data_IF_975254493741
#
_entry.id   IF_975254493741
#
_cell.length_a   1.000
_cell.length_b   1.000
_cell.length_c   1.000
_cell.angle_alpha   90.00
_cell.angle_beta   90.00
_cell.angle_gamma   90.00
#
_symmetry.space_group_name_H-M   'P 1'
#
loop_
_entity.id
_entity.type
_entity.pdbx_description
1 polymer ?
#
# COMPACT_ATOMS: atom_id res chain seq x y z
N UNK A 1 5.28 -25.84 -1.91
CA UNK A 1 4.77 -24.45 -2.68
C UNK A 1 6.21 -23.68 -2.84
N UNK A 2 6.55 -23.91 -4.18
CA UNK A 2 7.88 -23.01 -4.28
C UNK A 2 7.52 -21.20 -4.43
N UNK A 3 8.74 -20.95 -3.24
CA UNK A 3 9.16 -19.77 -3.11
C UNK A 3 8.63 -18.59 -4.22
N UNK A 4 9.10 -18.90 -5.55
CA UNK A 4 8.43 -17.72 -6.88
C UNK A 4 6.84 -17.93 -6.87
N UNK A 5 6.22 -19.12 -6.52
CA UNK A 5 4.59 -19.38 -6.91
C UNK A 5 4.03 -18.24 -5.66
N UNK A 6 4.64 -18.30 -4.19
CA UNK A 6 4.30 -17.44 -3.48
C UNK A 6 4.09 -16.21 -3.63
N UNK A 7 5.11 -15.88 -3.94
CA UNK A 7 5.54 -14.23 -4.64
C UNK A 7 4.76 -14.16 -5.69
N UNK A 8 4.32 -14.92 -6.70
CA UNK A 8 3.90 -14.47 -7.88
C UNK A 8 2.32 -14.33 -7.39
N UNK A 9 1.57 -15.22 -6.71
CA UNK A 9 0.75 -15.41 -6.03
C UNK A 9 0.20 -13.82 -4.99
N UNK A 10 1.23 -13.52 -4.48
CA UNK A 10 0.46 -11.99 -3.74
C UNK A 10 0.90 -10.60 -4.61
N UNK A 11 1.57 -10.78 -5.75
CA UNK A 11 1.59 -10.17 -6.65
C UNK A 11 0.63 -9.89 -7.78
N UNK A 12 -0.10 -11.14 -7.99
CA UNK A 12 -1.62 -10.87 -8.30
C UNK A 12 -2.95 -10.42 -7.66
N UNK A 13 -2.38 -10.60 -6.35
CA UNK A 13 -3.25 -10.00 -5.37
C UNK A 13 -3.04 -8.52 -5.04
N UNK A 14 -1.89 -8.20 -5.11
CA UNK A 14 -1.55 -6.78 -4.80
C UNK A 14 -2.08 -5.48 -6.32
N UNK A 15 -1.96 -6.15 -6.96
CA UNK A 15 -2.06 -5.64 -8.37
C UNK A 15 -3.46 -5.47 -8.79
N UNK A 16 -4.45 -6.55 -8.61
CA UNK A 16 -6.02 -6.63 -8.58
C UNK A 16 -6.14 -5.89 -7.82
N UNK A 17 -6.19 -5.45 -6.32
CA UNK A 17 -6.55 -4.91 -5.31
C UNK A 17 -6.45 -3.61 -5.47
N UNK A 18 -5.23 -3.19 -5.69
CA UNK A 18 -4.79 -1.38 -6.40
C UNK A 18 -5.88 -1.22 -7.89
N UNK A 19 -6.02 -2.04 -8.48
CA UNK A 19 -7.07 -2.07 -9.47
C UNK A 19 -8.50 -1.95 -9.29
N UNK A 20 -8.97 -2.85 -8.57
CA UNK A 20 -10.31 -2.52 -7.85
C UNK A 20 -10.68 -1.52 -7.20
N UNK A 21 -9.25 -0.83 -6.13
CA UNK A 21 -9.41 0.26 -5.80
C UNK A 21 -9.84 1.57 -6.45
N UNK A 22 -8.87 1.39 -7.91
CA UNK A 22 -9.08 2.76 -8.53
C UNK A 22 -10.40 2.48 -9.27
N UNK A 23 -11.22 1.60 -9.78
CA UNK A 23 -11.85 1.65 -10.47
C UNK A 23 -13.55 1.53 -9.51
N UNK A 24 -13.25 1.39 -8.33
CA UNK A 24 -14.47 1.83 -7.02
C UNK A 24 -14.26 3.37 -6.88
N UNK A 25 -13.13 4.04 -6.77
CA UNK A 25 -13.27 5.41 -6.51
C UNK A 25 -13.57 6.36 -7.83
N UNK A 26 -13.35 5.75 -8.95
CA UNK A 26 -13.93 5.96 -10.35
C UNK A 26 -15.15 6.26 -9.75
N UNK A 27 -16.11 5.26 -9.36
CA UNK A 27 -17.43 4.31 -9.63
C UNK A 27 -17.92 5.88 -8.63
N UNK A 28 -17.74 5.62 -7.29
CA UNK A 28 -17.85 6.80 -6.09
C UNK A 28 -17.82 8.13 -6.60
N UNK A 29 -16.47 8.74 -7.34
CA UNK A 29 -16.97 9.67 -7.72
C UNK A 29 -17.79 10.24 -8.63
N UNK A 30 -18.52 9.39 -9.29
CA UNK A 30 -19.48 9.84 -10.62
C UNK A 30 -20.89 9.51 -9.52
N UNK A 31 -21.14 8.76 -8.12
CA UNK A 31 -22.30 8.41 -7.80
C UNK A 31 -22.13 9.41 -6.77
N UNK A 32 -21.25 10.25 -5.98
CA UNK A 32 -21.61 11.10 -5.20
C UNK A 32 -21.36 12.46 -5.66
N UNK A 33 -20.86 12.52 -7.33
CA UNK A 33 -20.81 14.12 -7.89
C UNK A 33 -19.75 15.19 -7.37
N UNK A 34 -19.00 13.75 -6.86
CA UNK A 34 -17.44 14.32 -6.39
C UNK A 34 -18.16 15.96 -5.03
N UNK A 35 -18.97 15.57 -4.40
CA UNK A 35 -19.29 15.89 -3.35
C UNK A 35 -18.22 16.44 -2.24
N UNK A 36 -18.01 17.33 -1.07
CA UNK A 36 -17.03 17.68 -0.13
C UNK A 36 -16.80 16.23 0.79
N UNK A 37 -18.21 15.47 1.00
CA UNK A 37 -17.98 14.31 1.66
C UNK A 37 -17.47 13.25 1.38
N UNK A 38 -17.48 12.75 -0.09
CA UNK A 38 -16.50 11.95 -0.77
C UNK A 38 -15.08 12.76 -0.50
N UNK A 39 -14.70 13.76 -0.74
CA UNK A 39 -13.44 14.07 -0.36
C UNK A 39 -12.50 14.25 0.86
N UNK A 40 -13.82 14.46 1.76
CA UNK A 40 -12.97 14.34 3.54
C UNK A 40 -13.30 12.62 3.51
N UNK A 41 -13.94 11.91 2.84
CA UNK A 41 -13.56 10.40 2.98
C UNK A 41 -12.20 9.97 2.24
N UNK A 42 -12.53 10.24 1.34
CA UNK A 42 -10.81 9.76 0.76
C UNK A 42 -9.69 10.93 1.17
N UNK A 43 -9.89 12.12 1.89
CA UNK A 43 -8.73 12.39 2.92
C UNK A 43 -8.32 11.61 3.85
N UNK A 44 -9.71 10.85 4.39
CA UNK A 44 -9.35 10.28 5.79
C UNK A 44 -8.91 9.18 5.75
N UNK A 45 -9.60 8.41 4.35
CA UNK A 45 -8.67 6.63 4.37
C UNK A 45 -7.28 7.05 3.56
N UNK A 46 -6.94 8.02 2.72
CA UNK A 46 -5.67 7.82 2.15
C UNK A 46 -4.50 8.24 3.52
N UNK A 47 -5.06 9.09 4.13
CA UNK A 47 -4.71 9.55 5.63
C UNK A 47 -3.85 8.24 6.39
N UNK A 48 -4.87 7.12 6.15
CA UNK A 48 -4.48 5.97 7.06
C UNK A 48 -3.81 5.21 5.93
N UNK A 49 -4.10 5.18 4.81
CA UNK A 49 -3.13 4.79 4.34
C UNK A 49 -1.36 5.34 4.43
N UNK A 50 -1.98 6.39 5.13
CA UNK A 50 -0.21 6.86 4.82
C UNK A 50 0.42 6.83 5.90
N UNK A 51 0.02 6.33 6.82
CA UNK A 51 0.79 5.82 7.95
C UNK A 51 1.83 4.47 7.48
N UNK A 52 1.14 3.57 6.39
CA UNK A 52 2.25 2.43 5.95
C UNK A 52 3.53 3.13 5.39
N UNK A 53 4.04 4.17 5.01
CA UNK A 53 4.54 4.50 4.38
C UNK A 53 5.60 5.46 5.93
N UNK A 54 4.95 5.94 6.81
CA UNK A 54 5.96 6.57 7.88
C UNK A 54 6.31 5.14 8.88
N UNK A 55 5.73 4.28 8.79
CA UNK A 55 6.44 2.59 8.84
C UNK A 55 7.67 1.94 8.22
N UNK A 56 6.94 2.55 7.08
CA UNK A 56 8.24 2.02 6.09
C UNK A 56 9.26 2.58 6.20
N UNK A 57 9.23 4.52 6.58
CA UNK A 57 10.45 5.00 6.73
C UNK A 57 11.41 4.79 7.78
N UNK A 58 10.31 4.45 9.09
CA UNK A 58 11.16 4.13 10.07
C UNK A 58 12.06 2.96 10.09
N UNK A 59 11.06 1.68 9.39
CA UNK A 59 11.79 0.22 9.00
C UNK A 59 12.77 0.75 8.67
N UNK A 60 13.09 1.37 7.09
CA UNK A 60 14.33 1.81 6.17
C UNK A 60 15.64 2.47 7.22
N UNK A 61 14.92 3.54 8.17
CA UNK A 61 15.93 3.79 8.68
C UNK A 61 16.68 2.99 9.35
N UNK A 62 15.85 1.86 10.15
CA UNK A 62 16.42 1.30 11.63
C UNK A 62 17.57 0.14 10.61
N UNK A 63 17.26 -0.10 9.42
CA UNK A 63 17.86 -0.73 8.74
C UNK A 63 19.25 -0.52 8.26
N UNK A 64 18.93 0.69 7.68
CA UNK A 64 20.44 1.42 7.28
C UNK A 64 21.35 1.87 8.75
N UNK A 65 20.20 2.38 9.51
CA UNK A 65 21.51 2.90 10.88
C UNK A 65 21.88 1.56 11.41
N UNK A 66 21.82 0.44 11.42
CA UNK A 66 22.34 -0.88 11.65
C UNK A 66 23.12 -1.66 11.07
N UNK A 67 22.97 -1.17 9.27
CA UNK A 67 24.15 -1.60 8.44
C UNK A 67 25.42 -0.81 8.71
N UNK A 68 25.53 0.44 9.14
CA UNK A 68 26.02 1.35 8.99
C UNK A 68 27.30 1.26 10.00
N UNK A 69 26.49 0.59 11.42
CA UNK A 69 27.34 0.33 12.28
C UNK A 69 28.22 -0.88 12.79
N UNK A 70 27.18 -2.40 12.15
CA UNK A 70 27.77 -3.55 12.22
C UNK A 70 28.47 -3.73 11.24
N UNK A 71 28.92 -3.67 10.56
CA UNK A 71 29.71 -3.75 9.11
C UNK A 71 29.41 -4.98 8.18
N UNK A 72 28.01 -5.04 8.60
CA UNK A 72 27.23 -6.05 8.32
C UNK A 72 26.88 -5.43 6.34
N UNK A 73 27.07 -6.24 5.50
CA UNK A 73 26.93 -5.86 4.48
C UNK A 73 25.70 -6.41 3.83
N UNK A 74 24.39 -6.11 3.68
CA UNK A 74 23.07 -6.67 3.32
C UNK A 74 23.24 -5.97 1.56
N UNK A 75 23.08 -7.22 0.91
CA UNK A 75 22.90 -7.25 -0.64
C UNK A 75 21.59 -7.42 -0.95
N UNK A 76 20.79 -6.67 -1.74
CA UNK A 76 19.48 -7.19 -2.35
C UNK A 76 19.88 -7.29 -4.23
N UNK A 77 18.84 -8.06 -4.37
CA UNK A 77 19.03 -8.17 -6.18
C UNK A 77 17.59 -7.16 -6.12
N UNK A 78 17.59 -6.35 -7.44
CA UNK A 78 17.08 -5.19 -8.19
C UNK A 78 15.68 -6.11 -8.23
N UNK A 79 15.15 -6.95 -9.16
CA UNK A 79 14.48 -7.67 -9.06
C UNK A 79 14.00 -7.70 -7.55
N UNK A 80 14.62 -8.20 -6.68
CA UNK A 80 13.31 -8.25 -5.12
C UNK A 80 13.29 -6.87 -4.50
N UNK A 81 14.35 -5.85 -4.71
CA UNK A 81 13.51 -4.70 -4.35
C UNK A 81 12.24 -4.23 -5.39
N UNK A 82 12.39 -4.44 -6.69
CA UNK A 82 11.14 -4.02 -7.70
C UNK A 82 9.94 -4.83 -6.66
N UNK A 83 9.94 -6.08 -6.51
CA UNK A 83 9.03 -6.82 -6.10
C UNK A 83 8.35 -6.95 -4.99
N UNK A 84 9.38 -6.03 -3.85
CA UNK A 84 8.72 -5.63 -2.99
C UNK A 84 7.98 -4.58 -2.45
N UNK A 85 8.83 -3.13 -3.52
CA UNK A 85 8.29 -2.43 -3.97
C UNK A 85 6.55 -1.90 -3.93
N UNK A 86 6.56 -3.29 -5.38
CA UNK A 86 5.17 -3.49 -5.94
C UNK A 86 4.10 -4.15 -4.42
N UNK A 87 4.92 -4.82 -4.04
CA UNK A 87 3.61 -5.56 -2.68
C UNK A 87 3.52 -4.61 -1.62
N UNK A 88 4.45 -3.59 -1.29
CA UNK A 88 4.25 -2.60 -0.73
C UNK A 88 2.84 -1.66 -0.79
N UNK A 89 3.30 -1.29 -1.96
CA UNK A 89 2.05 -0.19 -3.20
C UNK A 89 0.70 -1.43 -2.88
N UNK A 90 0.64 -2.65 -3.42
CA UNK A 90 -0.30 -3.17 -2.92
C UNK A 90 -1.19 -3.28 -1.35
N UNK A 91 -0.20 -3.16 -0.42
CA UNK A 91 -0.58 -3.03 0.74
C UNK A 91 -1.22 -1.72 1.22
N UNK A 92 -0.29 -0.88 1.02
CA UNK A 92 -1.02 0.52 1.19
C UNK A 92 -2.56 0.50 0.52
N UNK A 93 -2.24 0.08 -1.01
CA UNK A 93 -3.85 0.20 -1.31
C UNK A 93 -4.88 -0.93 -0.98
N UNK A 94 -4.40 -1.88 -0.11
CA UNK A 94 -5.58 -2.59 0.76
C UNK A 94 -6.08 -1.77 2.18
N UNK A 95 -4.93 -1.40 2.56
CA UNK A 95 -5.25 -0.19 3.90
C UNK A 95 -6.57 0.69 3.43
N UNK A 96 -5.90 1.71 2.30
CA UNK A 96 -6.94 3.01 1.74
C UNK A 96 -8.33 2.19 1.28
N UNK A 97 -8.37 0.86 0.53
CA UNK A 97 -9.63 -0.08 0.19
C UNK A 97 -10.61 -0.26 1.36
N UNK A 98 -9.57 -0.66 2.66
CA UNK A 98 -10.93 -0.78 3.76
C UNK A 98 -10.92 0.34 4.60
N UNK A 99 -10.11 1.17 4.80
CA UNK A 99 -10.63 2.63 5.34
C UNK A 99 -11.88 3.25 4.63
N UNK A 100 -11.67 3.28 2.99
CA UNK A 100 -12.85 3.65 2.25
C UNK A 100 -13.98 2.48 2.85
N UNK A 101 -14.04 1.59 2.71
CA UNK A 101 -15.04 0.69 3.13
C UNK A 101 -15.65 1.00 4.69
N UNK A 102 -14.78 1.18 5.86
CA UNK A 102 -15.00 1.34 7.13
C UNK A 102 -15.63 2.99 6.75
N UNK A 103 -15.60 3.76 6.75
CA UNK A 103 -15.77 5.29 6.69
C UNK A 103 -16.60 5.29 5.74
N UNK A 104 -17.05 5.15 4.57
CA UNK A 104 -18.46 5.43 3.68
C UNK A 104 -19.36 4.85 4.87
N UNK A 105 -19.50 3.44 5.58
CA UNK A 105 -20.83 2.78 6.56
C UNK A 105 -20.84 3.86 7.71
N UNK A 106 -19.71 4.82 7.48
CA UNK A 106 -19.87 5.83 9.09
C UNK A 106 -20.02 7.25 9.39
N UNK A 107 -19.36 7.59 8.33
CA UNK A 107 -20.32 9.41 8.08
C UNK A 107 -21.09 9.19 6.72
#
# INVERSE_FOLDING_TARGET
MNEQTIILFFLIIATSVTLFLYIWKAKKTVEYKNDERWQLLQNKANNAANYSNSILIILLAIGSTVTLFSDIQITFTFDRVLIYGILFIGLRNVIELCALGYFDKRL
#
